data_IF_853759900275
#
_entry.id   IF_853759900275
#
_cell.length_a   1.000
_cell.length_b   1.000
_cell.length_c   1.000
_cell.angle_alpha   90.00
_cell.angle_beta   90.00
_cell.angle_gamma   90.00
#
_symmetry.space_group_name_H-M   'P 1'
#
loop_
_entity.id
_entity.type
_entity.pdbx_description
1 polymer ?
#
# COMPACT_ATOMS: atom_id res chain seq x y z
N UNK A 1 -5.89 -17.87 5.55
CA UNK A 1 -6.25 -16.96 4.55
C UNK A 1 -6.24 -15.54 5.03
N UNK A 2 -4.95 -14.84 4.35
CA UNK A 2 -4.86 -13.34 4.90
C UNK A 2 -6.02 -12.31 4.53
N UNK A 3 -6.61 -11.75 5.42
CA UNK A 3 -7.84 -10.89 4.95
C UNK A 3 -6.93 -9.89 4.02
N UNK A 4 -7.27 -9.06 3.13
CA UNK A 4 -7.22 -8.21 2.60
C UNK A 4 -6.46 -6.83 2.59
N UNK A 5 -5.65 -5.84 2.24
CA UNK A 5 -5.21 -4.64 2.42
C UNK A 5 -6.14 -3.99 1.93
N UNK A 6 -6.60 -3.45 2.85
CA UNK A 6 -7.79 -1.98 2.71
C UNK A 6 -7.01 -0.68 2.23
N UNK A 7 -7.85 0.50 1.92
CA UNK A 7 -7.58 1.71 1.71
C UNK A 7 -7.38 2.07 3.39
N UNK A 8 -8.25 1.42 4.41
CA UNK A 8 -8.01 1.86 5.51
C UNK A 8 -6.79 1.56 6.59
N UNK A 9 -6.40 0.54 6.11
CA UNK A 9 -5.05 -0.10 5.94
C UNK A 9 -3.97 0.60 5.90
N UNK A 10 -4.24 0.70 4.43
CA UNK A 10 -3.13 1.93 3.33
C UNK A 10 -3.26 2.90 4.17
N UNK A 11 -3.74 3.75 4.56
CA UNK A 11 -3.99 5.21 5.23
C UNK A 11 -3.38 5.12 6.40
N UNK A 12 -3.81 3.90 7.35
CA UNK A 12 -2.68 3.48 8.74
C UNK A 12 -1.45 3.56 8.28
N UNK A 13 -0.89 2.53 7.24
CA UNK A 13 0.45 2.65 6.49
C UNK A 13 1.25 3.88 6.70
N UNK A 14 0.64 4.58 5.79
CA UNK A 14 0.87 6.26 5.25
C UNK A 14 1.54 6.61 6.47
N UNK A 15 0.33 6.66 7.33
CA UNK A 15 0.87 7.61 9.03
C UNK A 15 1.64 6.97 9.79
N UNK A 16 1.42 5.86 9.57
CA UNK A 16 2.50 5.21 10.77
C UNK A 16 4.54 5.25 9.87
N UNK A 17 4.37 4.84 8.88
CA UNK A 17 5.69 4.54 8.30
C UNK A 17 6.24 6.02 7.37
N UNK A 18 4.88 6.55 6.50
CA UNK A 18 5.71 8.06 5.93
C UNK A 18 5.19 9.13 6.53
N UNK A 19 4.38 9.23 7.97
CA UNK A 19 4.09 10.30 8.78
C UNK A 19 3.15 10.86 7.67
N UNK A 20 2.70 10.57 6.64
CA UNK A 20 1.76 11.43 6.34
C UNK A 20 0.18 10.59 6.59
N UNK A 21 -0.79 12.30 7.26
CA UNK A 21 -2.11 11.45 7.32
C UNK A 21 -3.06 11.98 6.14
N UNK A 22 -2.93 10.76 5.64
CA UNK A 22 -3.95 11.09 4.48
C UNK A 22 -5.21 10.15 4.68
N UNK A 23 -6.53 10.73 4.82
CA UNK A 23 -7.64 9.98 4.80
C UNK A 23 -8.24 8.65 3.58
N UNK A 24 -8.68 7.57 4.42
CA UNK A 24 -8.99 6.62 3.38
C UNK A 24 -10.12 6.70 2.75
N UNK A 25 -11.20 7.57 2.60
CA UNK A 25 -12.02 8.16 2.31
C UNK A 25 -11.12 8.96 1.15
N UNK A 26 -10.21 9.16 0.93
CA UNK A 26 -9.41 10.43 -0.13
C UNK A 26 -8.96 8.90 -0.75
N UNK A 27 -8.31 8.46 -0.75
CA UNK A 27 -7.75 7.30 -1.40
C UNK A 27 -8.74 6.51 -2.14
N UNK A 28 -9.97 5.78 -1.34
CA UNK A 28 -11.15 5.41 -2.00
C UNK A 28 -11.93 6.65 -3.04
N UNK A 29 -12.26 7.89 -3.09
CA UNK A 29 -12.38 8.52 -4.05
C UNK A 29 -11.34 9.00 -5.56
N UNK A 30 -10.32 8.75 -5.13
CA UNK A 30 -9.31 9.11 -6.03
C UNK A 30 -7.80 7.73 -6.08
N UNK A 31 -8.40 6.93 -5.72
CA UNK A 31 -8.00 5.53 -6.26
C UNK A 31 -7.15 5.27 -7.56
N UNK A 32 -7.20 5.57 -8.69
CA UNK A 32 -6.07 6.26 -9.52
C UNK A 32 -5.18 7.73 -9.80
N UNK A 33 -5.04 8.41 -8.53
CA UNK A 33 -4.35 9.31 -8.34
C UNK A 33 -3.10 8.96 -7.83
N UNK A 34 -1.76 9.49 -8.30
CA UNK A 34 -1.12 9.38 -7.96
C UNK A 34 -0.51 9.18 -6.09
N UNK A 35 0.22 8.44 -5.52
CA UNK A 35 0.75 8.43 -4.38
C UNK A 35 1.49 9.99 -4.09
N UNK A 36 2.28 10.15 -4.75
CA UNK A 36 2.48 12.17 -4.66
C UNK A 36 1.67 12.97 -4.24
N UNK A 37 0.38 13.09 -4.93
CA UNK A 37 -0.68 13.23 -5.07
C UNK A 37 -0.86 13.94 -3.45
N UNK A 38 -0.18 12.49 -2.64
CA UNK A 38 -0.71 12.48 -1.30
C UNK A 38 0.10 12.57 -0.26
N UNK A 39 1.35 12.99 -0.81
CA UNK A 39 2.63 13.27 -0.42
C UNK A 39 3.45 11.95 0.08
N UNK A 40 3.16 10.71 -0.59
CA UNK A 40 3.85 9.60 -0.61
C UNK A 40 5.07 9.50 -1.61
N UNK A 41 6.31 9.61 -0.97
CA UNK A 41 7.38 9.37 -2.29
C UNK A 41 7.67 8.12 -2.17
N UNK A 42 8.13 7.28 -3.27
CA UNK A 42 9.06 6.09 -3.71
C UNK A 42 9.54 5.55 -1.87
N UNK A 43 10.33 6.18 -1.27
CA UNK A 43 10.79 5.80 -0.19
C UNK A 43 9.88 5.28 1.27
N UNK A 44 9.00 6.16 1.20
CA UNK A 44 7.21 6.15 1.96
C UNK A 44 6.84 4.98 1.65
N UNK A 45 6.88 4.60 0.65
CA UNK A 45 5.96 3.62 -0.08
C UNK A 45 6.84 2.11 0.25
N UNK A 46 8.51 1.94 -0.34
CA UNK A 46 8.97 1.23 0.31
C UNK A 46 9.01 0.50 1.52
N UNK A 47 9.01 1.82 2.72
CA UNK A 47 8.65 1.29 3.84
C UNK A 47 7.23 0.99 4.16
N UNK A 48 6.06 1.56 3.46
CA UNK A 48 5.02 0.63 3.53
C UNK A 48 4.48 -0.78 3.16
N UNK A 49 5.38 -1.12 1.85
CA UNK A 49 5.70 -2.32 1.64
C UNK A 49 6.83 -3.34 2.82
N UNK A 50 7.94 -2.86 2.81
CA UNK A 50 8.78 -4.00 4.05
C UNK A 50 7.50 -4.05 5.86
N UNK A 51 7.40 -3.01 6.26
CA UNK A 51 5.86 -3.36 6.85
C UNK A 51 4.54 -4.44 6.60
N UNK A 52 4.66 -4.60 5.47
CA UNK A 52 3.51 -5.55 5.29
C UNK A 52 4.14 -6.94 4.66
N UNK A 53 5.30 -6.90 4.30
CA UNK A 53 6.29 -7.77 4.39
C UNK A 53 6.64 -8.91 5.36
N UNK A 54 7.14 -8.05 6.33
CA UNK A 54 6.96 -8.76 8.00
C UNK A 54 5.80 -8.78 8.18
N UNK A 55 4.63 -7.98 8.01
CA UNK A 55 3.62 -8.14 8.57
C UNK A 55 3.14 -9.48 8.38
N UNK A 56 2.82 -9.67 7.24
CA UNK A 56 2.26 -11.38 6.46
C UNK A 56 3.81 -12.44 6.29
N UNK A 57 4.75 -11.75 6.58
CA UNK A 57 5.90 -12.93 6.31
C UNK A 57 5.90 -13.53 5.11
N UNK A 58 5.83 -12.39 4.28
CA UNK A 58 5.82 -12.95 2.65
C UNK A 58 6.27 -11.92 1.39
N UNK A 59 7.23 -11.91 0.66
CA UNK A 59 7.39 -10.80 0.01
C UNK A 59 6.87 -10.58 -1.00
N UNK A 60 6.44 -9.31 -1.10
CA UNK A 60 5.45 -8.32 -1.94
C UNK A 60 6.21 -8.10 -2.97
N UNK A 61 5.82 -8.64 -4.07
CA UNK A 61 6.18 -8.63 -5.60
C UNK A 61 7.70 -8.01 -5.73
N UNK A 62 8.38 -8.08 -7.03
CA UNK A 62 9.83 -8.13 -7.31
C UNK A 62 9.95 -6.12 -6.89
N UNK A 63 8.54 -5.41 -7.39
CA UNK A 63 8.82 -3.48 -8.25
C UNK A 63 7.09 -2.88 -7.29
N UNK A 64 7.47 -2.97 -6.10
CA UNK A 64 6.30 -2.18 -5.58
C UNK A 64 6.34 -0.79 -5.83
N UNK A 65 7.84 -0.62 -6.00
CA UNK A 65 8.14 1.10 -6.43
C UNK A 65 7.29 1.27 -7.72
N UNK A 66 7.14 0.29 -8.94
CA UNK A 66 6.59 0.92 -9.71
C UNK A 66 4.92 0.88 -9.82
N UNK A 67 4.24 0.90 -8.95
CA UNK A 67 2.46 0.90 -7.85
C UNK A 67 2.87 2.67 -7.74
N UNK A 68 1.97 3.47 -8.73
CA UNK A 68 2.07 4.71 -8.70
C UNK A 68 0.56 4.97 -7.75
N UNK A 69 0.10 4.13 -7.67
CA UNK A 69 -1.68 4.71 -7.62
C UNK A 69 -2.14 3.58 -6.36
N UNK A 70 -3.06 3.99 -5.61
CA UNK A 70 -3.74 3.31 -4.51
C UNK A 70 -4.19 1.90 -5.01
N UNK A 71 -4.70 2.21 -5.92
CA UNK A 71 -5.26 1.20 -6.26
C UNK A 71 -4.47 0.07 -7.31
N UNK A 72 -3.55 0.10 -8.06
CA UNK A 72 -2.71 -0.46 -8.29
C UNK A 72 -1.68 -0.96 -7.10
N UNK A 73 -1.29 -0.93 -6.44
CA UNK A 73 -0.61 -0.71 -5.21
C UNK A 73 -1.53 -2.25 -4.35
N UNK A 74 -2.53 -1.88 -3.85
CA UNK A 74 -3.48 -2.39 -3.21
C UNK A 74 -4.00 -3.88 -3.88
N UNK A 75 -3.83 -3.61 -5.66
CA UNK A 75 -4.31 -5.20 -6.45
C UNK A 75 -2.86 -5.95 -6.17
N UNK A 76 -1.86 -5.48 -6.10
CA UNK A 76 -0.51 -5.97 -6.24
C UNK A 76 -0.58 -6.60 -4.75
N UNK A 77 -0.64 -6.26 -4.12
CA UNK A 77 -0.57 -6.66 -2.82
C UNK A 77 -1.77 -7.80 -2.35
N UNK A 78 -2.68 -7.48 -2.51
CA UNK A 78 -3.59 -8.40 -2.66
C UNK A 78 -3.95 -9.96 -3.30
N UNK A 79 -3.56 -9.70 -4.80
CA UNK A 79 -2.84 -10.42 -5.69
C UNK A 79 -1.31 -11.58 -4.93
N UNK A 80 -0.58 -11.37 -4.63
CA UNK A 80 0.36 -11.91 -3.66
C UNK A 80 -0.71 -12.29 -2.59
N UNK A 81 -0.63 -11.86 -1.87
CA UNK A 81 -1.80 -12.60 -0.44
C UNK A 81 -2.43 -13.60 -0.64
N UNK A 82 -3.01 -13.36 -1.98
CA UNK A 82 -4.36 -14.31 -2.75
C UNK A 82 -3.61 -15.66 -3.04
N UNK A 83 -2.54 -15.36 -4.10
CA UNK A 83 -1.65 -16.08 -4.81
C UNK A 83 -0.64 -17.69 -4.01
N UNK A 84 -0.26 -16.85 -2.65
CA UNK A 84 0.41 -17.48 -1.68
C UNK A 84 -0.55 -18.43 -0.76
N UNK A 85 -1.98 -18.62 -0.97
CA UNK A 85 -2.70 -19.35 0.14
C UNK A 85 -2.88 -21.15 -0.68
#
# INVERSE_FOLDING_TARGET
MNDPVTFEELASLMKGRAGLSVDAADLERQPDALFEQFGLDSLGLLGIVSELENRYGKPIGNEPESCKTPEDFLALVNDQLTVGA
#
